data_IF_077624732511
#
_entry.id   IF_077624732511
#
_cell.length_a   1.000
_cell.length_b   1.000
_cell.length_c   1.000
_cell.angle_alpha   90.00
_cell.angle_beta   90.00
_cell.angle_gamma   90.00
#
_symmetry.space_group_name_H-M   'P 1'
#
loop_
_entity.id
_entity.type
_entity.pdbx_description
1 polymer ?
#
# COMPACT_ATOMS: atom_id res chain seq x y z
N UNK A 1 9.41 31.39 -1.54
CA UNK A 1 11.04 30.54 -1.78
C UNK A 1 10.97 30.35 -2.44
N UNK A 2 12.18 30.16 -3.42
CA UNK A 2 12.44 28.72 -3.84
C UNK A 2 13.48 27.51 -3.26
N UNK A 3 13.02 26.68 -2.82
CA UNK A 3 13.75 25.77 -2.00
C UNK A 3 14.07 25.10 -2.75
N UNK A 4 15.39 24.59 -2.77
CA UNK A 4 16.50 24.14 -3.52
C UNK A 4 16.11 22.23 -3.27
N UNK A 5 15.37 21.34 -4.01
CA UNK A 5 15.05 20.55 -3.97
C UNK A 5 15.96 19.09 -3.72
N UNK A 6 16.93 19.54 -4.21
CA UNK A 6 18.12 18.37 -4.23
C UNK A 6 18.42 18.41 -3.33
N UNK A 7 18.37 19.67 -1.91
CA UNK A 7 19.11 19.47 -0.96
C UNK A 7 18.32 18.77 0.00
N UNK A 8 17.32 18.11 0.03
CA UNK A 8 15.90 17.23 1.06
C UNK A 8 17.11 15.75 1.07
N UNK A 9 17.34 15.17 2.06
CA UNK A 9 17.93 14.16 2.11
C UNK A 9 16.99 12.90 1.78
N UNK A 10 17.18 12.17 0.89
CA UNK A 10 16.64 11.26 0.22
C UNK A 10 15.68 11.46 -1.08
N UNK A 11 16.30 13.02 -1.42
CA UNK A 11 15.67 12.94 -3.04
C UNK A 11 16.56 12.65 -3.95
N UNK A 12 16.62 11.97 -4.74
CA UNK A 12 17.15 11.63 -5.69
C UNK A 12 16.68 12.13 -6.92
N UNK A 13 17.42 13.00 -8.04
CA UNK A 13 16.85 13.41 -9.33
C UNK A 13 16.85 11.95 -10.75
N UNK A 14 15.77 11.68 -11.09
CA UNK A 14 15.68 10.83 -11.98
C UNK A 14 15.99 11.68 -13.40
N UNK A 15 16.62 10.71 -14.58
CA UNK A 15 16.82 10.69 -15.74
C UNK A 15 15.36 10.36 -16.47
N UNK A 16 15.19 11.16 -17.81
CA UNK A 16 14.45 10.78 -18.24
C UNK A 16 14.06 9.25 -19.16
N UNK A 17 15.16 8.64 -18.88
CA UNK A 17 15.51 7.16 -19.39
C UNK A 17 14.72 6.57 -17.77
N UNK A 18 15.05 6.91 -16.96
CA UNK A 18 14.72 6.01 -15.85
C UNK A 18 13.43 6.20 -15.55
N UNK A 19 12.82 7.39 -15.88
CA UNK A 19 11.73 8.05 -15.58
C UNK A 19 10.56 7.51 -16.42
N UNK A 20 11.13 6.94 -17.50
CA UNK A 20 10.38 6.21 -18.76
C UNK A 20 9.98 4.84 -18.70
N UNK A 21 11.01 4.28 -17.57
CA UNK A 21 10.56 3.18 -17.23
C UNK A 21 9.61 2.98 -16.02
N UNK A 22 9.63 4.17 -15.31
CA UNK A 22 8.35 4.01 -14.13
C UNK A 22 6.98 4.02 -14.82
N UNK A 23 6.67 2.38 -14.99
CA UNK A 23 5.58 2.43 -15.15
C UNK A 23 4.34 2.16 -13.96
N UNK A 24 3.21 3.14 -14.03
CA UNK A 24 1.97 2.74 -12.72
C UNK A 24 1.32 1.72 -13.07
N UNK A 25 1.59 0.54 -12.18
CA UNK A 25 0.84 -0.64 -12.14
C UNK A 25 -0.69 0.04 -12.48
N UNK A 26 -1.62 -0.68 -13.52
CA UNK A 26 -2.75 -0.64 -13.39
C UNK A 26 -2.94 -2.45 -12.99
N UNK A 27 -3.97 -2.43 -11.82
CA UNK A 27 -4.48 -3.25 -11.56
C UNK A 27 -3.80 -3.10 -9.52
N UNK A 28 -5.43 -3.91 -8.49
CA UNK A 28 -4.77 -3.60 -7.27
C UNK A 28 -3.97 -5.19 -6.76
N UNK A 29 -2.78 -4.89 -6.29
CA UNK A 29 -2.69 -5.83 -5.33
C UNK A 29 -3.49 -6.75 -4.43
N UNK A 30 -3.96 -7.51 -4.70
CA UNK A 30 -5.03 -8.31 -3.66
C UNK A 30 -3.86 -8.93 -2.36
N UNK A 31 -2.74 -9.38 -2.66
CA UNK A 31 -2.00 -9.84 -1.76
C UNK A 31 -1.53 -9.12 -0.50
N UNK A 32 -1.87 -7.35 -1.26
CA UNK A 32 -1.59 -6.64 0.42
C UNK A 32 -3.05 -6.57 1.00
N UNK A 33 -4.44 -7.18 0.86
CA UNK A 33 -4.84 -7.38 1.83
C UNK A 33 -5.52 -8.26 2.64
N UNK A 34 -5.32 -7.95 3.56
CA UNK A 34 -5.87 -9.33 4.71
C UNK A 34 -7.34 -8.93 5.96
N UNK A 35 -7.44 -9.90 6.55
CA UNK A 35 -8.07 -9.05 7.70
C UNK A 35 -7.43 -9.71 9.13
N UNK A 36 -7.73 -8.50 9.91
CA UNK A 36 -7.62 -8.83 11.34
C UNK A 36 -8.52 -9.87 11.74
N UNK A 37 -8.17 -9.58 13.46
CA UNK A 37 -8.33 -10.36 14.78
C UNK A 37 -10.00 -9.95 14.82
N UNK A 38 -10.34 -8.85 14.21
CA UNK A 38 -11.59 -8.48 15.17
C UNK A 38 -12.44 -8.26 13.62
N UNK A 39 -12.15 -9.01 12.77
CA UNK A 39 -13.07 -8.73 10.84
C UNK A 39 -13.22 -7.72 10.60
N UNK A 40 -11.83 -6.81 10.82
CA UNK A 40 -11.60 -5.24 9.63
C UNK A 40 -10.77 -5.94 8.40
N UNK A 41 -10.53 -4.89 7.42
CA UNK A 41 -9.81 -4.95 6.50
C UNK A 41 -8.55 -4.65 6.18
N UNK A 42 -7.69 -5.02 6.60
CA UNK A 42 -5.81 -4.64 6.44
C UNK A 42 -5.41 -4.73 5.15
N UNK A 43 -4.33 -3.62 5.17
CA UNK A 43 -3.78 -3.13 3.99
C UNK A 43 -4.31 -1.87 3.38
N UNK A 44 -3.90 -1.78 2.33
CA UNK A 44 -4.66 -0.04 1.23
C UNK A 44 -5.60 -0.01 1.29
N UNK A 45 -6.25 1.17 0.91
CA UNK A 45 -7.88 1.25 1.03
C UNK A 45 -8.26 0.99 0.08
N UNK A 46 -7.82 0.21 -0.95
CA UNK A 46 -8.46 -0.33 -2.42
C UNK A 46 -8.96 -1.78 -1.87
N UNK A 47 -8.43 -2.11 -0.29
CA UNK A 47 -8.69 -3.81 0.04
C UNK A 47 -10.07 -3.81 0.21
N UNK A 48 -10.62 -2.57 0.79
CA UNK A 48 -11.96 -2.53 1.72
C UNK A 48 -12.90 -2.78 0.29
N UNK A 49 -12.95 -2.51 -0.95
CA UNK A 49 -13.64 -3.00 -2.21
C UNK A 49 -13.97 -4.04 -2.81
N UNK A 50 -12.82 -4.85 -2.74
CA UNK A 50 -11.93 -6.00 -3.17
C UNK A 50 -12.89 -7.02 -2.37
N UNK A 51 -12.41 -6.95 -0.69
CA UNK A 51 -12.61 -8.08 0.53
C UNK A 51 -13.35 -7.92 1.12
N UNK A 52 -14.53 -8.87 1.86
CA UNK A 52 -15.06 -8.48 3.15
C UNK A 52 -14.60 -9.61 3.99
N UNK A 53 -14.27 -8.65 5.22
CA UNK A 53 -13.61 -9.81 6.55
C UNK A 53 -15.05 -9.66 7.11
N UNK A 54 -15.40 -10.81 7.61
CA UNK A 54 -16.65 -11.11 8.45
C UNK A 54 -16.07 -10.81 10.23
N UNK A 55 -17.02 -10.48 10.96
CA UNK A 55 -16.85 -9.69 12.28
C UNK A 55 -16.72 -11.44 13.62
N UNK A 56 -15.91 -12.33 12.59
CA UNK A 56 -15.78 -13.11 13.35
C UNK A 56 -14.44 -12.83 14.08
N UNK A 57 -14.26 -13.25 15.42
CA UNK A 57 -13.01 -12.85 16.27
C UNK A 57 -12.18 -14.29 15.94
N UNK A 58 -11.81 -14.07 14.96
CA UNK A 58 -11.41 -15.54 14.58
C UNK A 58 -9.79 -15.52 14.67
N UNK A 59 -8.80 -14.65 15.39
CA UNK A 59 -7.84 -14.94 16.48
C UNK A 59 -7.85 -15.82 17.57
N UNK A 60 -7.86 -16.85 17.31
CA UNK A 60 -7.81 -18.11 17.84
C UNK A 60 -7.41 -18.07 19.38
N UNK A 61 -8.84 -18.52 19.62
CA UNK A 61 -8.70 -19.28 21.02
C UNK A 61 -7.71 -20.39 21.25
N UNK A 62 -6.35 -19.48 21.73
CA UNK A 62 -5.55 -20.54 22.21
C UNK A 62 -6.11 -21.17 23.09
N UNK A 63 -6.77 -22.76 23.17
CA UNK A 63 -6.25 -23.42 23.91
C UNK A 63 -5.06 -23.94 24.87
#
# INVERSE_FOLDING_TARGET
>A
MKTNLLNIPGVATLSRESQSKIKGQAGVDLSLCGCSCSGSVTGPAYCSWYLACPDVYTCEETF
#
